data_IF_256038601948
#
_entry.id   IF_256038601948
#
_cell.length_a   1.000
_cell.length_b   1.000
_cell.length_c   1.000
_cell.angle_alpha   90.00
_cell.angle_beta   90.00
_cell.angle_gamma   90.00
#
_symmetry.space_group_name_H-M   'P 1'
#
loop_
_entity.id
_entity.type
_entity.pdbx_description
1 polymer ?
#
# COMPACT_ATOMS: atom_id res chain seq x y z
N UNK A 1 -20.36 -0.56 -1.59
CA UNK A 1 -19.06 0.68 -1.59
C UNK A 1 -18.25 0.25 -2.80
N UNK A 2 -17.52 1.07 -3.62
CA UNK A 2 -16.68 0.81 -4.66
C UNK A 2 -15.73 -0.07 -4.13
N UNK A 3 -15.03 -0.57 -5.01
CA UNK A 3 -13.24 -0.79 -5.22
C UNK A 3 -12.47 0.25 -5.35
N UNK A 4 -11.69 0.51 -4.10
CA UNK A 4 -10.69 1.24 -4.03
C UNK A 4 -9.50 1.17 -4.90
N UNK A 5 -8.86 2.24 -6.05
CA UNK A 5 -7.61 2.42 -6.44
C UNK A 5 -6.44 2.66 -6.16
N UNK A 6 -5.60 2.26 -5.86
CA UNK A 6 -3.84 2.36 -5.66
C UNK A 6 -3.02 2.46 -6.99
N UNK A 7 -2.79 3.64 -7.52
CA UNK A 7 -1.78 3.70 -8.70
C UNK A 7 -0.17 4.04 -8.14
N UNK A 8 0.74 4.33 -9.00
CA UNK A 8 1.78 4.88 -8.63
C UNK A 8 2.66 4.18 -7.67
N UNK A 9 2.45 3.00 -7.19
CA UNK A 9 3.33 1.94 -6.07
C UNK A 9 4.55 2.04 -6.52
N UNK A 10 5.26 1.37 -5.34
CA UNK A 10 6.92 1.21 -5.23
C UNK A 10 6.99 -0.15 -4.67
N UNK A 11 7.65 -1.29 -5.47
CA UNK A 11 7.34 -2.38 -5.05
C UNK A 11 9.13 -3.24 -4.99
N UNK A 12 10.17 -2.37 -5.05
CA UNK A 12 11.15 -3.66 -5.34
C UNK A 12 11.93 -3.78 -4.12
N UNK A 13 11.95 -2.30 -3.22
CA UNK A 13 12.39 -2.96 -1.85
C UNK A 13 10.98 -4.07 -1.44
N UNK A 14 9.89 -4.06 -1.87
CA UNK A 14 9.39 -5.14 -0.91
C UNK A 14 9.27 -6.24 -1.63
N UNK A 15 9.38 -6.36 -2.95
CA UNK A 15 10.33 -8.06 -3.23
C UNK A 15 10.99 -8.43 -3.60
N UNK A 16 12.28 -7.78 -2.89
CA UNK A 16 13.37 -8.21 -2.30
C UNK A 16 13.10 -8.95 -1.28
N UNK A 17 12.76 -8.04 -0.29
CA UNK A 17 12.49 -8.58 0.99
C UNK A 17 11.48 -10.12 1.33
N UNK A 18 10.36 -9.99 0.62
CA UNK A 18 9.42 -11.02 0.68
C UNK A 18 10.06 -12.16 -0.61
N UNK A 19 10.76 -12.22 -1.28
CA UNK A 19 11.99 -13.12 -2.11
C UNK A 19 12.84 -14.11 -0.80
N UNK A 20 13.16 -12.98 -0.04
CA UNK A 20 14.35 -13.50 0.99
C UNK A 20 13.25 -14.12 2.24
N UNK A 21 12.44 -13.60 2.68
CA UNK A 21 11.44 -13.78 3.39
C UNK A 21 10.99 -15.79 3.30
N UNK A 22 10.67 -15.76 1.68
CA UNK A 22 9.99 -16.56 1.21
C UNK A 22 8.78 -16.38 1.51
N UNK A 23 8.27 -15.64 1.87
CA UNK A 23 6.34 -14.97 2.38
C UNK A 23 6.27 -13.46 1.46
N UNK A 24 5.06 -14.03 1.30
CA UNK A 24 4.15 -13.00 -0.25
C UNK A 24 2.68 -12.26 0.60
N UNK A 25 2.53 -12.52 2.07
CA UNK A 25 1.78 -12.46 2.86
C UNK A 25 2.52 -11.61 4.39
N UNK A 26 1.66 -9.98 4.47
CA UNK A 26 2.10 -9.57 5.13
C UNK A 26 1.04 -8.25 5.24
N UNK A 27 0.90 -7.59 6.36
CA UNK A 27 0.22 -6.89 6.55
C UNK A 27 0.22 -5.57 6.13
N UNK A 28 -1.05 -5.35 5.22
CA UNK A 28 -0.84 -3.78 4.42
C UNK A 28 -1.36 -2.72 5.26
N UNK A 29 -0.71 -1.76 4.81
CA UNK A 29 -1.59 -0.58 5.93
C UNK A 29 -1.54 1.08 5.00
N UNK A 30 -2.25 1.06 4.68
CA UNK A 30 -2.76 2.68 3.47
C UNK A 30 -3.38 3.67 4.54
N UNK A 31 -3.29 4.23 5.44
CA UNK A 31 -3.87 5.49 6.00
C UNK A 31 -3.75 6.39 4.67
N UNK A 32 -4.96 7.42 4.34
CA UNK A 32 -4.82 8.70 3.95
C UNK A 32 -4.94 9.88 4.66
N UNK A 33 -4.43 10.85 3.99
CA UNK A 33 -5.31 12.36 4.67
C UNK A 33 -6.47 12.61 4.43
N UNK A 34 -7.25 12.96 6.58
CA UNK A 34 -8.57 13.39 5.87
C UNK A 34 -8.88 14.76 5.15
N UNK A 35 -9.11 14.59 4.10
CA UNK A 35 -9.48 15.68 3.29
C UNK A 35 -10.96 15.71 2.61
N UNK A 36 -11.98 16.60 3.05
CA UNK A 36 -13.23 16.32 3.07
C UNK A 36 -13.48 16.80 1.50
N UNK A 37 -14.40 16.04 0.92
CA UNK A 37 -15.00 16.02 -0.69
C UNK A 37 -13.65 15.91 -1.85
N UNK A 38 -12.62 14.73 -1.36
CA UNK A 38 -11.39 14.33 -2.14
C UNK A 38 -12.07 13.23 -2.99
N UNK A 39 -11.76 13.07 -4.19
CA UNK A 39 -12.51 11.82 -5.25
C UNK A 39 -10.63 11.26 -5.11
N UNK A 40 -9.69 11.33 -4.46
CA UNK A 40 -8.48 10.83 -4.16
C UNK A 40 -7.34 11.15 -3.45
N UNK A 41 -6.85 10.48 -2.80
CA UNK A 41 -5.92 10.99 -1.72
C UNK A 41 -4.61 10.45 -1.82
N UNK A 42 -3.45 11.39 -1.39
CA UNK A 42 -2.39 10.36 -1.54
C UNK A 42 -1.85 9.97 -0.35
N UNK A 43 -1.53 8.22 -0.22
CA UNK A 43 -1.23 7.61 0.60
C UNK A 43 0.30 7.38 0.53
N UNK A 44 1.03 6.77 1.85
CA UNK A 44 1.90 5.91 1.71
C UNK A 44 1.73 4.78 2.47
N UNK A 45 1.88 3.91 1.73
CA UNK A 45 1.33 2.25 2.11
C UNK A 45 2.37 1.77 2.23
N UNK A 46 2.29 1.05 3.58
CA UNK A 46 3.53 0.31 4.53
C UNK A 46 2.99 -1.25 3.98
N UNK A 47 3.84 -2.01 3.88
CA UNK A 47 3.41 -3.18 3.89
C UNK A 47 4.46 -3.67 5.16
N UNK A 48 4.21 -4.62 6.23
CA UNK A 48 4.52 -5.10 7.73
C UNK A 48 4.79 -6.81 7.85
N UNK A 49 5.97 -7.20 6.66
CA UNK A 49 6.03 -8.48 7.01
C UNK A 49 6.65 -9.44 8.18
#
# INVERSE_FOLDING_TARGET
MGLHLLDYLQFEDLTMACERAGRWEFRFVAASLRIVGGIGLPVNPLAVL
#
